data_IF_780360829280
#
_entry.id   IF_780360829280
#
_cell.length_a   1.000
_cell.length_b   1.000
_cell.length_c   1.000
_cell.angle_alpha   90.00
_cell.angle_beta   90.00
_cell.angle_gamma   90.00
#
_symmetry.space_group_name_H-M   'P 1'
#
loop_
_entity.id
_entity.type
_entity.pdbx_description
1 polymer ?
#
# COMPACT_ATOMS: atom_id res chain seq x y z
N UNK A 1 4.77 -0.88 5.54
CA UNK A 1 5.10 -0.77 4.04
C UNK A 1 5.33 1.27 3.80
N UNK A 2 6.39 1.75 4.07
CA UNK A 2 7.05 3.18 3.71
C UNK A 2 6.17 3.77 2.75
N UNK A 3 5.80 4.90 2.87
CA UNK A 3 4.90 6.10 2.05
C UNK A 3 5.06 7.03 2.23
N UNK A 4 4.83 7.81 0.99
CA UNK A 4 5.09 9.75 1.56
C UNK A 4 3.35 10.09 0.49
N UNK A 5 3.44 11.02 0.60
CA UNK A 5 2.65 11.96 -0.33
C UNK A 5 3.39 13.45 -0.59
N UNK A 6 3.41 13.25 -2.32
CA UNK A 6 3.79 14.13 -2.84
C UNK A 6 2.87 14.81 -4.08
N UNK A 7 2.49 15.94 -4.53
CA UNK A 7 2.02 16.48 -5.07
C UNK A 7 0.69 15.87 -5.06
N UNK A 8 -0.13 15.43 -4.20
CA UNK A 8 -1.53 14.46 -4.07
C UNK A 8 -1.20 13.06 -4.33
N UNK A 9 -0.35 12.44 -4.77
CA UNK A 9 0.39 11.12 -5.24
C UNK A 9 1.05 10.46 -3.84
N UNK A 10 -0.16 9.38 -3.36
CA UNK A 10 0.61 8.60 -2.89
C UNK A 10 1.93 7.82 -3.57
N UNK A 11 2.58 7.62 -2.58
CA UNK A 11 4.14 7.11 -3.37
C UNK A 11 4.55 5.49 -2.20
N UNK A 12 4.20 3.90 -2.49
CA UNK A 12 4.63 3.21 -1.58
C UNK A 12 5.86 2.82 -2.21
N UNK A 13 7.11 2.79 -0.98
CA UNK A 13 8.07 2.39 -1.81
C UNK A 13 8.32 0.93 -1.97
N UNK A 14 9.29 0.64 -3.55
CA UNK A 14 9.22 -0.54 -3.67
C UNK A 14 9.96 -1.88 -3.08
N UNK A 15 10.49 -1.52 -2.16
CA UNK A 15 11.42 -2.54 -0.91
C UNK A 15 9.91 -3.21 -0.41
N UNK A 16 9.27 -2.37 0.13
CA UNK A 16 8.14 -2.47 0.94
C UNK A 16 6.72 -2.98 -0.14
N UNK A 17 6.70 -3.45 -1.14
CA UNK A 17 5.48 -4.06 -2.55
C UNK A 17 5.26 -5.16 -2.10
N UNK A 18 4.52 -6.35 -2.36
CA UNK A 18 4.84 -7.44 -2.34
C UNK A 18 4.96 -7.72 -3.60
N UNK A 19 5.44 -9.17 -3.60
CA UNK A 19 6.27 -9.70 -4.88
C UNK A 19 5.69 -10.86 -5.70
N UNK A 20 5.04 -10.91 -7.07
CA UNK A 20 4.63 -12.21 -6.85
C UNK A 20 5.12 -13.56 -7.29
N UNK A 21 4.80 -14.57 -7.04
CA UNK A 21 5.65 -15.72 -7.07
C UNK A 21 4.57 -16.67 -7.84
N UNK A 22 5.63 -17.00 -8.66
CA UNK A 22 4.44 -18.35 -9.36
C UNK A 22 4.72 -19.85 -8.64
N UNK A 23 3.28 -20.16 -8.01
CA UNK A 23 3.51 -21.46 -7.02
C UNK A 23 3.21 -20.92 -6.02
N UNK A 24 3.61 -19.66 -5.27
CA UNK A 24 3.34 -19.42 -4.07
C UNK A 24 1.83 -19.17 -3.58
N UNK A 25 1.74 -18.69 -2.66
CA UNK A 25 0.69 -18.28 -1.64
C UNK A 25 -0.34 -17.41 -2.27
N UNK A 26 -1.52 -18.18 -2.75
CA UNK A 26 -3.04 -17.61 -3.18
C UNK A 26 -3.06 -16.48 -2.40
N UNK A 27 -3.28 -16.12 -1.25
CA UNK A 27 -3.51 -14.76 -0.96
C UNK A 27 -2.15 -13.66 -0.92
N UNK A 28 -1.07 -13.99 -0.78
CA UNK A 28 -0.06 -12.91 -1.44
C UNK A 28 -0.04 -12.55 -3.08
N UNK A 29 -0.12 -13.86 -3.64
CA UNK A 29 -0.30 -13.15 -5.66
C UNK A 29 -1.50 -12.02 -5.57
N UNK A 30 -3.12 -12.79 -4.63
CA UNK A 30 -3.79 -11.93 -5.09
C UNK A 30 -3.76 -10.36 -4.43
N UNK A 31 -3.06 -10.47 -2.98
CA UNK A 31 -3.03 -9.08 -2.62
C UNK A 31 -2.05 -8.46 -3.87
N UNK A 32 -0.83 -8.73 -4.24
CA UNK A 32 -0.22 -8.58 -5.32
C UNK A 32 -1.02 -7.62 -6.42
N UNK A 33 -1.84 -8.24 -6.95
CA UNK A 33 -3.03 -8.25 -8.47
C UNK A 33 -3.64 -7.15 -7.78
N UNK A 34 -4.22 -7.15 -6.71
CA UNK A 34 -5.11 -6.11 -6.03
C UNK A 34 -4.42 -4.88 -5.58
N UNK A 35 -3.68 -5.03 -5.16
CA UNK A 35 -2.92 -3.51 -5.31
C UNK A 35 -2.21 -2.87 -6.63
N UNK A 36 -2.04 -3.98 -7.58
CA UNK A 36 -1.54 -3.31 -8.87
C UNK A 36 -2.30 -3.02 -9.32
N UNK A 37 -3.45 -3.55 -9.42
CA UNK A 37 -4.81 -2.93 -10.50
C UNK A 37 -5.53 -1.73 -10.20
N UNK A 38 -5.20 -1.29 -9.13
CA UNK A 38 -5.29 0.42 -8.68
C UNK A 38 -4.23 1.67 -8.32
N UNK A 39 -3.48 0.98 -9.03
CA UNK A 39 -2.04 1.65 -8.83
C UNK A 39 -2.28 2.64 -10.24
N UNK A 40 -2.13 3.74 -10.32
CA UNK A 40 -1.81 5.24 -11.65
C UNK A 40 -0.21 4.21 -12.35
N UNK A 41 0.41 4.28 -11.10
CA UNK A 41 1.73 3.76 -11.77
C UNK A 41 2.23 2.46 -11.13
N UNK A 42 2.58 0.95 -12.05
CA UNK A 42 3.44 -0.01 -11.15
C UNK A 42 4.41 -0.53 -11.78
N UNK A 43 5.56 0.46 -11.56
CA UNK A 43 6.83 -0.36 -12.38
C UNK A 43 7.35 -1.39 -11.28
N UNK A 44 8.13 -2.10 -12.19
CA UNK A 44 9.11 -3.10 -11.38
C UNK A 44 10.71 -2.03 -10.69
N UNK A 45 11.20 -2.26 -9.79
CA UNK A 45 11.71 -1.78 -9.33
C UNK A 45 11.78 0.32 -9.04
N UNK A 46 10.40 0.26 -8.81
CA UNK A 46 9.96 1.54 -8.55
C UNK A 46 9.28 1.78 -7.80
N UNK A 47 8.74 2.86 -7.03
CA UNK A 47 7.89 2.93 -6.04
C UNK A 47 5.93 3.17 -6.64
N UNK A 48 4.86 2.27 -6.11
CA UNK A 48 3.98 2.45 -6.73
C UNK A 48 3.37 3.80 -6.53
N UNK A 49 2.65 4.29 -7.45
CA UNK A 49 1.87 5.18 -6.99
C UNK A 49 0.43 5.35 -6.69
N UNK A 50 -0.24 6.44 -6.15
CA UNK A 50 -2.33 5.82 -6.07
C UNK A 50 -2.39 7.21 -6.18
N UNK A 51 -3.17 7.89 -6.94
CA UNK A 51 -3.66 8.58 -7.03
C UNK A 51 -5.22 9.27 -6.09
N UNK A 52 -5.81 10.55 -5.77
CA UNK A 52 -6.53 10.31 -4.54
C UNK A 52 -7.98 9.99 -5.01
N UNK A 53 -8.43 9.60 -5.75
CA UNK A 53 -9.79 8.77 -6.33
C UNK A 53 -9.62 7.33 -6.47
N UNK A 54 -8.24 6.59 -5.59
CA UNK A 54 -8.34 5.03 -5.41
C UNK A 54 -7.99 5.12 -3.73
N UNK A 55 -7.52 6.01 -2.97
CA UNK A 55 -7.15 6.24 -1.95
C UNK A 55 -8.20 5.22 -0.99
N UNK A 56 -9.55 5.61 -1.38
CA UNK A 56 -10.49 4.86 -0.53
C UNK A 56 -10.49 3.45 -0.62
N UNK A 57 -10.05 2.81 -1.81
CA UNK A 57 -10.56 1.60 -2.35
C UNK A 57 -9.01 0.97 -1.92
N UNK A 58 -8.02 1.73 -1.58
CA UNK A 58 -6.63 1.48 -0.85
C UNK A 58 -6.60 0.87 0.47
N UNK A 59 -7.14 2.19 0.82
CA UNK A 59 -7.52 1.75 2.35
C UNK A 59 -8.94 0.45 2.74
N UNK A 60 -9.37 0.17 2.35
CA UNK A 60 -10.52 -0.83 2.63
C UNK A 60 -9.63 -2.34 1.99
N UNK A 61 -8.98 -1.91 0.71
CA UNK A 61 -7.90 -3.46 0.37
C UNK A 61 -6.93 -3.39 1.72
N UNK A 62 -6.05 -2.27 2.17
CA UNK A 62 -5.37 -2.89 2.88
C UNK A 62 -6.07 -3.49 4.07
N UNK A 63 -6.83 -3.00 5.01
CA UNK A 63 -7.74 -3.04 6.04
C UNK A 63 -7.87 -4.63 5.50
N UNK A 64 -8.74 -4.92 4.84
CA UNK A 64 -8.99 -6.43 4.52
C UNK A 64 -8.26 -7.55 4.26
N UNK A 65 -6.59 -7.14 4.13
CA UNK A 65 -5.82 -8.04 3.88
C UNK A 65 -5.18 -7.81 5.45
N UNK A 66 -5.08 -7.26 5.90
CA UNK A 66 -4.96 -7.06 7.28
C UNK A 66 -5.52 -7.74 8.40
N UNK A 67 -6.82 -8.26 7.98
CA UNK A 67 -7.87 -8.61 8.99
C UNK A 67 -7.66 -10.36 8.55
N UNK A 68 -7.12 -10.59 7.25
CA UNK A 68 -7.18 -11.56 6.89
C UNK A 68 -6.08 -12.76 7.62
N UNK A 69 -5.11 -12.14 8.51
CA UNK A 69 -4.41 -12.85 9.02
C UNK A 69 -3.01 -13.44 8.04
N UNK A 70 -2.90 -13.38 6.95
CA UNK A 70 -1.57 -13.97 6.17
C UNK A 70 -0.59 -12.54 5.73
N UNK A 71 -0.77 -11.37 6.23
CA UNK A 71 0.23 -10.41 5.66
C UNK A 71 0.67 -9.74 7.15
N UNK A 72 1.89 -9.69 7.08
CA UNK A 72 2.06 -8.90 8.52
C UNK A 72 2.28 -7.40 8.38
N UNK A 73 2.05 -6.98 9.51
CA UNK A 73 1.98 -5.20 9.75
C UNK A 73 2.17 -4.17 8.42
N UNK A 74 3.77 -4.85 7.98
CA UNK A 74 4.91 -4.25 7.71
C UNK A 74 4.24 -4.20 5.85
N UNK A 75 3.62 -5.04 5.94
CA UNK A 75 2.76 -5.24 4.20
C UNK A 75 1.91 -4.72 4.39
N UNK A 76 1.05 -4.18 5.13
CA UNK A 76 -0.32 -3.88 5.20
C UNK A 76 -0.93 -2.57 5.49
N UNK A 77 0.44 -1.81 6.57
CA UNK A 77 0.03 -0.13 6.84
C UNK A 77 1.16 0.45 6.12
N UNK A 78 0.83 1.60 6.31
CA UNK A 78 1.25 2.74 5.30
C UNK A 78 1.93 3.31 6.78
N UNK A 79 3.38 3.29 6.97
CA UNK A 79 4.49 4.02 7.23
C UNK A 79 4.86 5.29 6.95
N UNK A 80 4.41 6.19 7.44
CA UNK A 80 4.94 7.38 6.64
C UNK A 80 5.76 8.60 7.95
N UNK A 81 6.73 8.94 7.05
CA UNK A 81 7.56 9.81 8.03
C UNK A 81 7.40 11.30 8.70
N UNK A 82 7.22 11.19 10.07
CA UNK A 82 6.56 11.97 11.07
C UNK A 82 7.09 13.89 10.45
N UNK A 83 8.41 13.97 9.51
CA UNK A 83 7.98 14.25 8.69
C UNK A 83 7.09 15.29 7.66
N UNK A 84 6.22 14.02 7.07
CA UNK A 84 5.24 14.05 6.34
C UNK A 84 4.09 14.88 6.80
N UNK A 85 3.57 15.09 7.67
CA UNK A 85 2.41 15.85 8.81
C UNK A 85 1.46 15.32 8.75
N UNK A 86 0.67 15.95 8.72
CA UNK A 86 -0.93 15.25 8.48
C UNK A 86 -1.43 14.42 7.52
N UNK A 87 -1.60 13.04 8.08
CA UNK A 87 -2.23 11.64 7.01
C UNK A 87 -3.37 12.48 6.77
N UNK A 88 -3.81 12.04 5.32
CA UNK A 88 -5.19 12.33 5.10
C UNK A 88 -6.27 11.55 5.44
N UNK A 89 -7.55 11.83 6.17
CA UNK A 89 -8.27 10.95 6.96
C UNK A 89 -8.80 9.59 5.94
N UNK A 90 -8.88 9.97 4.92
CA UNK A 90 -9.15 8.42 4.06
C UNK A 90 -8.08 7.25 4.05
N UNK A 91 -6.77 8.00 4.49
CA UNK A 91 -5.36 6.27 4.74
C UNK A 91 -5.63 6.51 6.23
N UNK A 92 -6.09 7.05 7.13
CA UNK A 92 -5.34 7.23 8.54
C UNK A 92 -5.88 5.94 9.24
N UNK A 93 -6.87 5.05 9.18
CA UNK A 93 -7.12 3.83 9.32
C UNK A 93 -5.97 2.31 8.93
N UNK A 94 -5.00 3.10 7.90
CA UNK A 94 -3.94 2.43 7.72
C UNK A 94 -3.07 2.82 7.70
N UNK A 95 -2.41 3.81 8.57
CA UNK A 95 -1.39 4.11 8.65
C UNK A 95 -0.86 4.46 9.97
N UNK A 96 0.55 4.39 10.06
CA UNK A 96 1.20 4.86 11.24
C UNK A 96 2.42 5.78 10.97
N UNK A 97 2.61 6.37 12.23
CA UNK A 97 4.36 6.84 12.08
C UNK A 97 5.76 6.26 12.27
N UNK A 98 6.59 6.45 11.49
CA UNK A 98 7.94 5.94 12.01
C UNK A 98 8.72 7.35 11.73
#
# INVERSE_FOLDING_TARGET
>A
MRAKIENQILFINHEDLPEFKKGGSVVRNSYFWALRSIAGKASRYRDWEYEPEVWLALSRMLLSFAESGYLGLRETLLEFSFSQGEIPSLLRDVSTFE
#
